data_IF_613196961556
#
_entry.id   IF_613196961556
#
_cell.length_a   1.000
_cell.length_b   1.000
_cell.length_c   1.000
_cell.angle_alpha   90.00
_cell.angle_beta   90.00
_cell.angle_gamma   90.00
#
_symmetry.space_group_name_H-M   'P 1'
#
loop_
_entity.id
_entity.type
_entity.pdbx_description
1 polymer ?
#
# COMPACT_ATOMS: atom_id res chain seq x y z
N UNK A 1 -3.28 1.60 -19.96
CA UNK A 1 -3.16 0.15 -19.48
C UNK A 1 -1.46 -0.08 -19.49
N UNK A 2 -0.70 0.29 -18.78
CA UNK A 2 0.28 0.02 -18.60
C UNK A 2 0.66 -1.07 -17.34
N UNK A 3 0.51 -2.10 -17.99
CA UNK A 3 1.10 -3.36 -17.08
C UNK A 3 2.33 -3.22 -16.00
N UNK A 4 2.29 -2.96 -15.30
CA UNK A 4 3.74 -3.10 -14.28
C UNK A 4 4.26 -4.10 -14.36
N UNK A 5 4.62 -4.76 -15.53
CA UNK A 5 6.19 -5.73 -15.33
C UNK A 5 6.21 -6.01 -14.63
N UNK A 6 5.85 -7.02 -13.20
CA UNK A 6 7.02 -6.74 -12.22
C UNK A 6 8.32 -7.17 -12.36
N UNK A 7 8.75 -6.18 -11.52
CA UNK A 7 10.22 -5.79 -11.62
C UNK A 7 10.76 -7.54 -10.94
N UNK A 8 11.04 -8.29 -12.16
CA UNK A 8 12.14 -9.32 -11.87
C UNK A 8 13.17 -9.69 -10.76
N UNK A 9 13.60 -8.18 -10.29
CA UNK A 9 14.28 -8.26 -9.19
C UNK A 9 13.92 -7.87 -7.30
N UNK A 10 12.56 -8.02 -7.19
CA UNK A 10 12.26 -7.64 -5.93
C UNK A 10 12.14 -9.21 -5.15
N UNK A 11 13.49 -8.70 -4.01
CA UNK A 11 13.65 -9.83 -3.17
C UNK A 11 11.84 -10.46 -2.30
N UNK A 12 12.55 -12.11 -2.17
CA UNK A 12 11.27 -12.36 -1.59
C UNK A 12 11.26 -12.07 0.10
N UNK A 13 11.98 -11.40 0.45
CA UNK A 13 12.34 -10.98 2.00
C UNK A 13 11.54 -9.77 2.26
N UNK A 14 11.33 -9.46 0.84
CA UNK A 14 10.68 -7.63 0.41
C UNK A 14 9.04 -8.04 0.77
N UNK A 15 8.73 -8.88 -0.28
CA UNK A 15 7.66 -9.20 -0.13
C UNK A 15 6.54 -9.79 1.03
N UNK A 16 7.80 -10.68 1.33
CA UNK A 16 7.11 -10.85 2.71
C UNK A 16 6.92 -10.27 4.14
N UNK A 17 7.81 -9.20 3.84
CA UNK A 17 8.07 -8.18 4.70
C UNK A 17 6.56 -7.37 4.58
N UNK A 18 6.55 -6.71 3.36
CA UNK A 18 5.34 -5.93 2.46
C UNK A 18 4.22 -6.68 3.76
N UNK A 19 3.52 -8.08 3.10
CA UNK A 19 2.44 -8.85 3.65
C UNK A 19 2.42 -8.96 5.19
N UNK A 20 3.57 -9.32 5.85
CA UNK A 20 3.60 -8.76 7.43
C UNK A 20 3.20 -7.64 7.64
N UNK A 21 3.78 -6.21 7.16
CA UNK A 21 3.13 -4.98 7.63
C UNK A 21 1.91 -4.28 7.32
N UNK A 22 1.05 -5.12 6.29
CA UNK A 22 -0.29 -5.09 5.33
C UNK A 22 -1.24 -5.74 6.57
N UNK A 23 -0.52 -6.77 7.34
CA UNK A 23 -1.81 -7.55 8.04
C UNK A 23 -1.48 -7.26 9.69
N UNK A 24 -0.96 -5.63 9.66
CA UNK A 24 -1.00 -4.88 10.91
C UNK A 24 -1.82 -3.80 10.75
N UNK A 25 -2.62 -3.72 9.46
CA UNK A 25 -3.69 -2.87 9.31
C UNK A 25 -4.73 -3.35 9.92
N UNK A 26 -5.66 -2.53 10.82
CA UNK A 26 -6.92 -2.42 10.67
C UNK A 26 -7.71 -3.47 9.37
N UNK A 27 -8.95 -4.34 9.30
CA UNK A 27 -9.41 -4.91 8.11
C UNK A 27 -9.88 -3.85 7.12
N UNK A 28 -10.47 -3.34 7.71
CA UNK A 28 -11.59 -1.86 6.89
C UNK A 28 -9.89 -1.17 5.72
N UNK A 29 -9.24 -1.02 6.82
CA UNK A 29 -7.97 0.10 6.08
C UNK A 29 -7.28 -0.68 5.34
N UNK A 30 -7.01 -2.20 5.79
CA UNK A 30 -6.15 -2.83 4.99
C UNK A 30 -6.72 -3.00 3.75
N UNK A 31 -8.07 -3.52 3.16
CA UNK A 31 -8.85 -3.52 2.04
C UNK A 31 -8.72 -2.45 1.44
N UNK A 32 -9.01 -1.28 1.31
CA UNK A 32 -8.93 -0.23 1.03
C UNK A 32 -7.87 -0.05 0.12
N UNK A 33 -6.38 -0.16 1.13
CA UNK A 33 -5.47 0.07 0.96
C UNK A 33 -4.76 -1.20 0.16
N UNK A 34 -4.98 -2.36 -0.09
CA UNK A 34 -4.92 -3.35 -1.05
C UNK A 34 -5.50 -3.37 -2.59
N UNK A 35 -6.74 -3.02 -2.64
CA UNK A 35 -7.46 -2.65 -3.95
C UNK A 35 -6.88 -1.11 -4.91
N UNK A 36 -6.40 -0.16 -3.29
CA UNK A 36 -5.61 0.89 -4.30
C UNK A 36 -4.28 0.94 -4.93
N UNK A 37 -3.48 0.29 -3.94
CA UNK A 37 -1.92 0.35 -4.13
C UNK A 37 -1.65 -1.37 -5.27
N UNK A 38 -2.19 -2.11 -4.82
CA UNK A 38 -2.05 -3.44 -5.30
C UNK A 38 -2.69 -3.81 -6.66
N UNK A 39 -3.82 -3.82 -6.42
CA UNK A 39 -4.79 -3.84 -7.36
C UNK A 39 -5.14 -2.74 -8.43
N UNK A 40 -4.45 -1.47 -8.01
CA UNK A 40 -4.59 -0.12 -8.91
C UNK A 40 -6.28 0.53 -9.25
N UNK A 41 -6.70 0.75 -8.23
CA UNK A 41 -8.02 0.81 -8.30
C UNK A 41 -8.30 2.25 -8.16
N UNK A 42 -8.96 2.99 -8.56
CA UNK A 42 -9.25 4.45 -8.37
C UNK A 42 -9.68 4.56 -6.88
N UNK A 43 -10.06 5.48 -6.43
CA UNK A 43 -10.67 5.81 -5.30
C UNK A 43 -12.05 5.85 -5.10
N UNK A 44 -13.13 6.10 -6.29
CA UNK A 44 -14.20 5.75 -6.73
C UNK A 44 -14.36 4.22 -6.76
N UNK A 45 -13.20 3.41 -7.16
CA UNK A 45 -13.68 1.82 -7.83
C UNK A 45 -13.24 1.18 -5.96
N UNK A 46 -13.04 1.58 -5.62
CA UNK A 46 -12.51 1.48 -3.85
C UNK A 46 -13.67 1.18 -3.30
N UNK A 47 -14.77 2.69 -3.55
CA UNK A 47 -15.59 2.72 -2.84
C UNK A 47 -16.94 1.94 -3.03
N UNK A 48 -17.01 2.20 -4.38
CA UNK A 48 -17.96 1.33 -4.90
C UNK A 48 -17.39 -0.76 -4.59
N UNK A 49 -16.38 -0.62 -4.29
CA UNK A 49 -16.03 -2.31 -4.21
C UNK A 49 -16.41 -2.66 -2.32
N UNK A 50 -15.79 -1.33 -1.95
CA UNK A 50 -16.29 -1.93 -0.22
C UNK A 50 -17.93 -1.07 -0.12
N UNK A 51 -18.54 -0.46 -0.63
CA UNK A 51 -20.02 -0.03 -0.44
C UNK A 51 -19.97 0.92 0.46
N UNK A 52 -19.19 1.54 0.27
CA UNK A 52 -18.93 3.09 1.61
C UNK A 52 -18.98 4.27 0.62
N UNK A 53 -18.84 5.78 1.43
CA UNK A 53 -18.45 6.69 0.37
C UNK A 53 -17.35 7.24 0.04
N UNK A 54 -17.08 7.91 -0.84
CA UNK A 54 -15.52 8.61 -1.06
C UNK A 54 -14.64 8.80 0.04
N UNK A 55 -15.85 9.77 1.04
CA UNK A 55 -14.97 10.11 1.71
C UNK A 55 -14.79 9.26 3.40
N UNK A 56 -15.04 8.34 3.58
CA UNK A 56 -14.55 7.11 4.44
C UNK A 56 -13.56 6.31 3.45
N UNK A 57 -13.57 6.43 2.45
CA UNK A 57 -12.23 5.65 1.33
C UNK A 57 -11.09 6.38 1.74
N UNK A 58 -11.35 7.27 1.40
CA UNK A 58 -10.04 8.22 1.68
C UNK A 58 -10.12 8.65 3.17
N UNK A 59 -10.77 8.59 3.94
CA UNK A 59 -10.20 8.31 5.44
C UNK A 59 -9.39 7.08 6.07
N UNK A 60 -9.77 5.84 5.05
CA UNK A 60 -9.29 4.70 5.53
C UNK A 60 -7.99 4.70 4.83
N UNK A 61 -7.82 4.70 3.67
CA UNK A 61 -6.51 5.31 2.98
C UNK A 61 -5.78 5.96 3.74
N UNK A 62 -5.74 7.17 3.94
CA UNK A 62 -5.07 8.12 4.55
C UNK A 62 -4.37 7.57 5.56
N UNK A 63 -5.45 6.98 7.02
CA UNK A 63 -4.85 5.59 8.11
C UNK A 63 -3.97 5.17 7.77
N UNK A 64 -4.68 4.00 7.00
CA UNK A 64 -3.81 3.02 6.09
C UNK A 64 -2.51 3.50 5.66
N UNK A 65 -2.12 4.65 4.53
CA UNK A 65 -1.06 4.98 4.31
C UNK A 65 0.05 5.44 5.42
N UNK A 66 -0.48 6.30 6.27
CA UNK A 66 0.09 6.65 7.80
C UNK A 66 0.74 5.65 8.65
N UNK A 67 -0.15 4.66 8.74
CA UNK A 67 0.35 2.91 9.84
C UNK A 67 1.41 2.08 8.76
N UNK A 68 1.46 2.16 7.45
CA UNK A 68 1.78 1.21 6.43
C UNK A 68 3.35 2.20 6.52
N UNK A 69 3.34 3.65 6.32
CA UNK A 69 5.14 4.59 6.38
C UNK A 69 5.56 3.69 7.43
N UNK A 70 4.92 3.89 9.04
CA UNK A 70 5.41 4.23 10.20
C UNK A 70 6.08 2.74 10.31
N UNK A 71 5.50 1.63 9.94
CA UNK A 71 5.92 0.35 10.19
C UNK A 71 6.84 0.31 9.11
N UNK A 72 6.97 0.43 8.14
CA UNK A 72 7.79 0.65 7.08
C UNK A 72 9.43 1.05 7.32
N UNK A 73 9.24 2.01 7.91
CA UNK A 73 10.53 2.39 8.76
C UNK A 73 11.35 1.38 9.59
N UNK A 74 12.69 1.32 9.33
CA UNK A 74 13.49 -0.31 9.62
C UNK A 74 13.32 -1.52 9.58
N UNK A 75 12.48 -1.18 8.31
CA UNK A 75 12.45 -2.57 7.42
C UNK A 75 13.37 -3.12 6.24
N UNK A 76 15.06 -3.01 6.47
CA UNK A 76 15.50 -2.65 5.55
C UNK A 76 15.73 -2.82 3.84
N UNK A 77 14.71 -4.40 3.70
CA UNK A 77 14.66 -5.00 2.50
C UNK A 77 13.44 -3.89 1.74
N UNK A 78 12.54 -3.73 2.61
CA UNK A 78 11.31 -2.87 2.41
C UNK A 78 11.41 -1.71 1.68
N UNK A 79 12.81 -0.59 2.92
CA UNK A 79 12.63 0.37 2.15
C UNK A 79 13.78 0.83 1.33
N UNK A 80 14.64 -0.08 0.65
CA UNK A 80 15.29 -0.35 -0.35
C UNK A 80 14.61 -0.17 -1.54
N UNK A 81 13.71 -1.22 -1.25
CA UNK A 81 12.82 -1.38 -2.18
C UNK A 81 11.94 0.22 -2.33
N UNK A 82 11.09 0.66 -0.98
CA UNK A 82 10.14 1.62 -1.35
C UNK A 82 11.10 3.19 -1.30
N UNK A 83 12.27 3.24 -1.38
CA UNK A 83 12.97 4.63 -2.39
C UNK A 83 13.09 4.26 -3.64
N UNK A 84 12.67 3.43 -4.65
CA UNK A 84 12.26 3.81 -5.77
C UNK A 84 11.02 3.89 -6.12
N UNK A 85 10.03 4.24 -5.36
CA UNK A 85 8.84 4.38 -5.63
C UNK A 85 8.92 6.08 -5.22
N UNK A 86 8.06 6.75 -6.53
CA UNK A 86 7.80 8.52 -6.24
C UNK A 86 7.56 8.75 -4.96
N UNK A 87 6.29 7.63 -4.99
CA UNK A 87 4.75 7.78 -4.07
C UNK A 87 5.33 7.44 -2.29
N UNK A 88 6.72 6.62 -2.42
CA UNK A 88 6.95 6.29 -0.70
C UNK A 88 8.06 6.03 -0.32
N UNK A 89 9.13 7.08 -1.28
CA UNK A 89 10.04 7.58 -1.15
C UNK A 89 10.21 8.39 -0.04
N UNK A 90 10.92 8.40 1.47
CA UNK A 90 10.87 8.97 2.37
C UNK A 90 11.52 10.99 1.52
N UNK A 91 10.39 11.64 2.09
CA UNK A 91 10.79 12.89 2.33
C UNK A 91 12.18 13.62 2.73
N UNK A 92 13.35 13.85 1.62
CA UNK A 92 14.36 14.18 2.44
C UNK A 92 14.40 14.93 3.28
#
# INVERSE_FOLDING_TARGET
MSGHEPSRDVPATAIDAFYQLVDRLEPDERIAFLLCHVEGLELTEVANACGISLATTKRRLAVAERLFKAHAEGVPDLETWLARSPKWAKAT
#
